data_IF_202073131267
#
_entry.id   IF_202073131267
#
_cell.length_a   1.000
_cell.length_b   1.000
_cell.length_c   1.000
_cell.angle_alpha   90.00
_cell.angle_beta   90.00
_cell.angle_gamma   90.00
#
_symmetry.space_group_name_H-M   'P 1'
#
loop_
_entity.id
_entity.type
_entity.pdbx_description
1 polymer ?
#
# COMPACT_ATOMS: atom_id res chain seq x y z
N UNK A 1 5.47 8.78 -0.60
CA UNK A 1 4.92 9.78 0.27
C UNK A 1 3.92 8.85 1.48
N UNK A 2 3.32 8.11 1.45
CA UNK A 2 2.95 7.41 2.19
C UNK A 2 4.82 6.36 3.25
N UNK A 3 4.88 5.79 2.55
CA UNK A 3 6.11 4.99 3.33
C UNK A 3 6.86 5.92 3.59
N UNK A 4 7.55 7.03 2.87
CA UNK A 4 8.75 7.86 3.42
C UNK A 4 7.72 8.72 4.74
N UNK A 5 6.66 8.65 5.44
CA UNK A 5 6.01 9.18 6.13
C UNK A 5 5.69 8.01 6.98
N UNK A 6 6.69 6.72 6.94
CA UNK A 6 6.21 5.87 7.48
C UNK A 6 4.47 5.36 8.03
N UNK A 7 4.13 5.07 7.26
CA UNK A 7 2.98 4.85 6.87
C UNK A 7 2.74 3.62 5.52
N UNK A 8 2.69 2.18 6.03
CA UNK A 8 2.18 1.30 5.40
C UNK A 8 0.70 1.46 4.97
N UNK A 9 0.02 1.23 3.67
CA UNK A 9 -1.58 0.71 3.22
C UNK A 9 -1.77 -0.08 3.57
N UNK A 10 -1.20 -1.71 3.43
CA UNK A 10 -1.70 -3.21 3.28
C UNK A 10 -3.36 -3.07 2.50
N UNK A 11 -3.75 -2.27 2.51
CA UNK A 11 -4.87 -2.79 1.39
C UNK A 11 -4.92 -1.47 0.17
N UNK A 12 -3.98 -2.10 -0.89
CA UNK A 12 -4.02 -1.33 -2.03
C UNK A 12 -4.76 -2.26 -3.04
N UNK A 13 -5.95 -1.41 -3.46
CA UNK A 13 -7.15 -2.46 -4.97
C UNK A 13 -7.77 -1.39 -5.19
N UNK A 14 -7.59 -1.15 -6.22
CA UNK A 14 -8.94 -0.49 -7.33
C UNK A 14 -9.72 0.53 -6.84
N UNK A 15 -10.27 -0.38 -5.89
CA UNK A 15 -11.46 0.21 -5.29
C UNK A 15 -10.98 1.39 -4.46
N UNK A 16 -9.61 1.51 -3.55
CA UNK A 16 -9.33 2.36 -2.85
C UNK A 16 -8.37 3.68 -3.16
N UNK A 17 -8.11 3.25 -4.62
CA UNK A 17 -7.93 4.52 -5.31
C UNK A 17 -9.00 5.19 -6.20
N UNK A 18 -9.14 6.57 -5.76
CA UNK A 18 -9.89 7.78 -6.09
C UNK A 18 -9.52 8.61 -7.22
N UNK A 19 -10.00 8.47 -8.43
CA UNK A 19 -9.52 9.66 -9.72
C UNK A 19 -10.45 10.09 -9.47
N UNK A 20 -10.34 11.38 -9.52
CA UNK A 20 -10.73 12.59 -10.03
C UNK A 20 -10.83 12.87 -11.41
N UNK A 21 -11.91 13.75 -12.14
CA UNK A 21 -11.66 14.03 -13.45
C UNK A 21 -10.71 14.84 -14.17
N UNK A 22 -9.85 15.59 -13.30
CA UNK A 22 -8.46 16.20 -13.68
C UNK A 22 -7.75 15.10 -13.72
N UNK A 23 -8.06 13.63 -13.69
CA UNK A 23 -6.83 12.56 -13.50
C UNK A 23 -6.01 12.34 -12.68
N UNK A 24 -6.00 13.35 -11.66
CA UNK A 24 -5.69 13.17 -10.14
C UNK A 24 -6.09 11.91 -9.18
N UNK A 25 -4.85 11.01 -8.68
CA UNK A 25 -4.85 9.89 -8.26
C UNK A 25 -4.75 10.45 -7.07
N UNK A 26 -5.76 9.77 -5.26
CA UNK A 26 -5.63 9.90 -4.41
C UNK A 26 -5.53 8.47 -3.76
N UNK A 27 -4.94 8.31 -2.87
CA UNK A 27 -5.17 6.77 -1.90
C UNK A 27 -6.24 7.18 -0.74
N UNK A 28 -7.19 5.96 -0.66
CA UNK A 28 -8.26 6.24 0.42
C UNK A 28 -8.65 4.76 0.93
N UNK A 29 -9.29 5.05 2.32
CA UNK A 29 -9.25 4.03 3.41
C UNK A 29 -7.94 3.27 3.81
N UNK A 30 -7.59 3.92 5.19
CA UNK A 30 -6.87 4.08 5.90
C UNK A 30 -6.86 2.79 6.89
N UNK A 31 -8.07 2.49 6.76
CA UNK A 31 -8.39 1.31 7.57
C UNK A 31 -7.61 -0.06 8.47
N UNK A 32 -7.30 -0.26 7.38
CA UNK A 32 -5.57 -1.15 7.66
C UNK A 32 -4.56 -0.66 7.67
N UNK A 33 -4.35 0.68 7.89
CA UNK A 33 -2.86 1.39 7.65
C UNK A 33 -2.41 1.05 8.88
N UNK A 34 -0.83 0.68 9.11
CA UNK A 34 0.09 1.02 9.79
C UNK A 34 1.01 1.38 10.07
N UNK A 35 1.40 2.51 11.45
CA UNK A 35 2.75 3.07 11.52
C UNK A 35 4.11 1.83 11.11
N UNK A 36 4.67 2.46 10.34
CA UNK A 36 6.23 1.25 10.07
C UNK A 36 7.20 2.45 10.91
N UNK A 37 6.99 2.34 11.74
CA UNK A 37 7.99 2.80 12.96
C UNK A 37 9.52 2.34 13.13
N UNK A 38 10.72 2.61 13.02
CA UNK A 38 11.51 1.07 12.89
C UNK A 38 11.92 0.67 14.17
N UNK A 39 11.24 1.23 15.18
CA UNK A 39 11.84 1.05 16.69
C UNK A 39 11.13 0.11 17.41
N UNK A 40 10.21 -0.24 16.86
CA UNK A 40 9.18 -1.50 17.36
C UNK A 40 8.38 -2.82 16.25
N UNK A 41 9.90 -2.98 14.99
CA UNK A 41 9.34 -4.40 14.22
C UNK A 41 9.51 -5.80 14.89
N UNK A 42 8.17 -6.07 15.32
CA UNK A 42 7.83 -7.30 15.98
C UNK A 42 8.31 -7.98 14.64
N UNK A 43 9.02 -8.99 14.90
CA UNK A 43 9.99 -9.73 13.70
C UNK A 43 9.07 -10.30 12.79
N UNK A 44 7.95 -10.50 13.14
CA UNK A 44 6.54 -10.87 12.20
C UNK A 44 6.36 -9.92 11.10
N UNK A 45 6.48 -8.64 10.98
CA UNK A 45 6.25 -7.52 10.30
C UNK A 45 7.05 -7.30 9.40
N UNK A 46 8.32 -7.12 9.49
CA UNK A 46 9.14 -7.52 8.75
C UNK A 46 9.07 -8.09 7.22
N UNK A 47 8.00 -9.46 7.17
CA UNK A 47 7.87 -9.78 6.30
C UNK A 47 7.41 -9.10 5.15
N UNK A 48 6.05 -7.92 5.65
CA UNK A 48 5.48 -7.43 5.17
C UNK A 48 5.87 -6.22 4.03
N UNK A 49 6.89 -6.07 4.47
CA UNK A 49 7.70 -5.17 4.09
C UNK A 49 8.39 -4.93 2.28
N UNK A 50 8.47 -6.72 1.98
CA UNK A 50 8.76 -6.90 0.90
C UNK A 50 7.22 -7.20 0.71
N UNK A 51 6.42 -6.48 -0.49
CA UNK A 51 5.34 -6.53 -1.46
C UNK A 51 6.12 -7.56 -2.52
N UNK A 52 5.26 -8.30 -2.48
CA UNK A 52 5.51 -9.61 -3.88
C UNK A 52 7.01 -8.59 -4.86
N UNK A 53 7.78 -9.45 -5.46
CA UNK A 53 8.82 -9.24 -6.28
C UNK A 53 8.42 -9.85 -7.51
N UNK A 54 6.72 -10.01 -7.80
CA UNK A 54 6.48 -10.73 -9.39
C UNK A 54 5.00 -9.97 -8.85
N UNK A 55 4.99 -9.09 -9.99
CA UNK A 55 3.66 -8.60 -10.53
C UNK A 55 3.19 -9.64 -11.78
N UNK A 56 2.32 -10.43 -11.43
CA UNK A 56 1.47 -11.26 -12.76
C UNK A 56 1.06 -10.52 -13.58
N UNK A 57 1.44 -10.29 -14.77
CA UNK A 57 0.52 -9.70 -15.91
C UNK A 57 0.12 -10.82 -16.70
N UNK A 58 -1.10 -10.97 -16.09
CA UNK A 58 -2.20 -12.32 -16.75
C UNK A 58 -3.01 -11.19 -17.81
N UNK A 59 -2.87 -11.24 -18.94
CA UNK A 59 -3.61 -10.69 -20.15
C UNK A 59 -5.14 -10.68 -19.98
N UNK A 60 -5.73 -9.57 -19.60
CA UNK A 60 -7.33 -9.31 -19.89
C UNK A 60 -7.29 -10.02 -21.37
N UNK A 61 -8.52 -11.29 -21.37
CA UNK A 61 -9.06 -11.41 -22.64
C UNK A 61 -9.98 -10.87 -22.74
#
# INVERSE_FOLDING_TARGET
YLHTAGIAHRDLKPSNLLVNSDCSLRIADFGMAKLAMKDHIDEADEHCFYMTQHVATLPYR
#
